data_IF_727221262005
#
_entry.id   IF_727221262005
#
_cell.length_a   1.000
_cell.length_b   1.000
_cell.length_c   1.000
_cell.angle_alpha   90.00
_cell.angle_beta   90.00
_cell.angle_gamma   90.00
#
_symmetry.space_group_name_H-M   'P 1'
#
loop_
_entity.id
_entity.type
_entity.pdbx_description
1 polymer ?
#
# COMPACT_ATOMS: atom_id res chain seq x y z
N UNK A 1 -15.12 17.41 16.27
CA UNK A 1 -13.81 16.92 16.49
C UNK A 1 -13.05 17.06 15.43
N UNK A 2 -11.95 16.67 15.17
CA UNK A 2 -11.09 16.69 13.76
C UNK A 2 -10.75 15.27 13.62
N UNK A 3 -11.10 14.91 12.18
CA UNK A 3 -10.70 14.14 11.50
C UNK A 3 -9.41 12.67 12.08
N UNK A 4 -8.44 13.92 12.27
CA UNK A 4 -7.10 12.95 12.84
C UNK A 4 -7.13 12.66 13.75
N UNK A 5 -7.69 12.69 14.85
CA UNK A 5 -8.16 12.77 16.25
C UNK A 5 -8.81 11.35 16.06
N UNK A 6 -10.13 11.42 15.39
CA UNK A 6 -10.71 10.29 15.53
C UNK A 6 -9.98 8.78 14.88
N UNK A 7 -9.21 9.01 13.84
CA UNK A 7 -8.83 8.27 13.12
C UNK A 7 -7.52 7.71 14.13
N UNK A 8 -6.56 8.77 14.68
CA UNK A 8 -5.39 8.26 15.58
C UNK A 8 -6.26 7.14 17.04
N UNK A 9 -7.35 7.83 17.48
CA UNK A 9 -7.67 7.39 18.08
C UNK A 9 -8.40 5.67 18.24
N UNK A 10 -8.30 5.39 16.72
CA UNK A 10 -8.78 3.87 16.46
C UNK A 10 -7.56 2.99 16.47
N UNK A 11 -6.65 3.95 15.41
CA UNK A 11 -5.19 3.12 15.47
C UNK A 11 -4.41 2.69 17.12
N UNK A 12 -4.57 4.20 17.77
CA UNK A 12 -3.92 3.67 18.90
C UNK A 12 -4.13 2.16 19.75
N UNK A 13 -6.03 2.13 19.62
CA UNK A 13 -6.44 0.94 20.55
C UNK A 13 -5.82 -0.34 19.06
N UNK A 14 -5.06 -0.45 18.62
CA UNK A 14 -4.69 -1.94 17.75
C UNK A 14 -3.47 -2.35 18.46
N UNK A 15 -3.42 -3.50 19.16
CA UNK A 15 -2.28 -3.67 19.54
C UNK A 15 -1.06 -4.47 18.28
N UNK A 16 -1.23 -4.16 17.76
CA UNK A 16 -0.49 -5.24 16.80
C UNK A 16 0.15 -4.24 15.57
N UNK A 17 0.34 -2.37 15.85
CA UNK A 17 0.71 -1.41 14.61
C UNK A 17 1.81 -1.49 15.56
N UNK A 18 2.48 -1.45 14.25
CA UNK A 18 4.29 -0.84 14.20
C UNK A 18 4.52 0.14 13.79
N UNK A 19 4.72 0.83 13.76
CA UNK A 19 5.40 2.28 13.30
C UNK A 19 7.10 2.47 12.67
N UNK A 20 7.34 2.49 12.09
CA UNK A 20 8.27 2.62 11.32
C UNK A 20 9.55 1.64 11.37
N UNK A 21 8.93 0.22 11.20
CA UNK A 21 9.76 -1.19 11.83
C UNK A 21 11.38 -0.57 11.43
N UNK A 22 12.24 -1.42 12.01
CA UNK A 22 13.33 -1.54 11.19
C UNK A 22 13.76 -2.66 10.00
N UNK A 23 14.06 -2.63 9.09
CA UNK A 23 14.37 -3.58 7.80
C UNK A 23 14.59 -5.24 8.60
N UNK A 24 15.23 -5.48 9.74
CA UNK A 24 15.60 -6.75 10.20
C UNK A 24 14.13 -7.16 10.95
N UNK A 25 13.56 -6.66 11.31
CA UNK A 25 12.27 -6.62 12.18
C UNK A 25 10.87 -6.87 10.42
N UNK A 26 11.21 -6.30 9.76
CA UNK A 26 10.57 -6.46 8.62
C UNK A 26 11.00 -7.72 8.35
N UNK A 27 12.32 -8.24 8.12
CA UNK A 27 12.40 -9.47 7.55
C UNK A 27 11.85 -10.43 8.30
N UNK A 28 12.48 -10.96 9.79
CA UNK A 28 11.86 -11.15 10.38
C UNK A 28 10.13 -11.68 10.68
N UNK A 29 9.61 -10.45 10.59
CA UNK A 29 8.07 -10.82 10.22
C UNK A 29 7.61 -11.87 9.26
N UNK A 30 8.12 -11.10 8.01
CA UNK A 30 7.77 -11.73 6.62
C UNK A 30 8.38 -13.31 6.53
N UNK A 31 9.49 -13.68 7.46
CA UNK A 31 9.66 -15.13 7.20
C UNK A 31 9.01 -15.96 8.26
N UNK A 32 9.01 -15.57 9.32
CA UNK A 32 7.65 -15.74 10.46
C UNK A 32 6.07 -15.86 9.66
N UNK A 33 5.81 -15.28 9.00
CA UNK A 33 4.21 -15.02 8.58
C UNK A 33 4.63 -16.02 7.03
N UNK A 34 5.78 -16.59 6.58
CA UNK A 34 5.49 -17.36 5.26
C UNK A 34 5.12 -16.61 3.77
N UNK A 35 5.09 -15.34 4.27
CA UNK A 35 5.25 -14.58 3.03
C UNK A 35 6.62 -14.25 1.97
N UNK A 36 7.24 -15.10 2.44
CA UNK A 36 8.79 -14.95 1.78
C UNK A 36 9.13 -16.34 2.15
N UNK A 37 10.46 -16.87 0.92
CA UNK A 37 11.54 -17.53 1.11
C UNK A 37 12.60 -17.02 1.33
N UNK A 38 13.85 -17.61 1.83
CA UNK A 38 15.04 -17.34 2.42
C UNK A 38 15.48 -17.86 1.22
N UNK A 39 16.46 -17.19 -0.41
CA UNK A 39 17.77 -18.26 -0.85
C UNK A 39 18.51 -18.29 0.07
N UNK A 40 19.35 -19.28 -0.81
CA UNK A 40 20.58 -19.96 -1.05
C UNK A 40 21.29 -18.49 0.12
N UNK A 41 21.58 -17.30 -0.86
CA UNK A 41 22.43 -16.06 -0.49
C UNK A 41 21.83 -15.67 0.32
N UNK A 42 20.65 -15.26 1.20
CA UNK A 42 19.88 -14.51 2.01
C UNK A 42 18.79 -13.78 1.03
N UNK A 43 18.67 -13.91 0.00
CA UNK A 43 17.90 -13.37 -0.88
C UNK A 43 16.76 -13.35 -0.34
N UNK A 44 15.81 -12.43 -0.26
CA UNK A 44 14.06 -12.78 0.42
C UNK A 44 13.18 -13.42 -1.33
N UNK A 45 12.72 -14.02 -1.51
CA UNK A 45 12.15 -14.77 -2.66
C UNK A 45 11.04 -14.86 -2.34
N UNK A 46 10.12 -14.42 -2.97
CA UNK A 46 8.10 -14.27 -2.86
C UNK A 46 7.66 -14.36 -3.87
N UNK A 47 6.05 -14.78 -4.22
CA UNK A 47 5.23 -14.94 -5.50
C UNK A 47 4.12 -14.01 -5.37
N UNK A 48 4.09 -13.07 -5.74
CA UNK A 48 2.67 -12.52 -6.02
C UNK A 48 1.82 -13.31 -6.65
N UNK A 49 0.29 -13.15 -6.19
CA UNK A 49 -0.62 -13.53 -6.84
C UNK A 49 -0.59 -13.86 -8.51
N UNK A 50 -0.99 -14.56 -8.76
CA UNK A 50 -1.47 -15.07 -10.26
C UNK A 50 -1.78 -13.79 -11.18
N UNK A 51 -2.86 -12.96 -10.95
CA UNK A 51 -3.38 -12.12 -11.42
C UNK A 51 -3.25 -10.60 -11.12
N UNK A 52 -1.65 -10.71 -10.44
CA UNK A 52 -1.00 -9.24 -10.21
C UNK A 52 0.84 -9.54 -10.15
N UNK A 53 1.04 -9.84 -11.00
CA UNK A 53 2.43 -9.84 -11.15
C UNK A 53 2.87 -8.67 -11.93
N UNK A 54 2.30 -7.44 -12.46
CA UNK A 54 2.58 -6.45 -12.49
C UNK A 54 1.77 -5.00 -12.45
N UNK A 55 2.02 -4.01 -12.89
CA UNK A 55 1.12 -3.02 -12.41
C UNK A 55 -0.43 -3.64 -13.22
N UNK A 56 -1.36 -2.82 -12.33
CA UNK A 56 -2.96 -3.11 -13.38
C UNK A 56 -3.32 -1.51 -13.06
N UNK A 57 -2.85 -0.99 -14.62
CA UNK A 57 -2.96 0.66 -14.77
C UNK A 57 -4.84 0.87 -15.17
N UNK A 58 -5.29 -0.21 -15.06
CA UNK A 58 -7.38 0.00 -15.00
C UNK A 58 -7.85 -0.15 -13.48
N UNK A 59 -7.03 -0.31 -12.59
CA UNK A 59 -7.49 -0.17 -10.98
C UNK A 59 -6.82 1.00 -10.39
N UNK A 60 -6.35 1.65 -10.93
CA UNK A 60 -5.61 3.06 -10.46
C UNK A 60 -6.45 4.12 -11.14
N UNK A 61 -6.73 4.87 -10.01
CA UNK A 61 -7.95 6.17 -10.03
C UNK A 61 -7.36 7.00 -9.31
N UNK A 62 -7.67 8.16 -9.48
CA UNK A 62 -7.92 9.61 -9.04
C UNK A 62 -8.89 9.88 -8.55
N UNK A 63 -9.26 10.93 -7.28
CA UNK A 63 -10.26 11.16 -6.72
C UNK A 63 -10.73 12.60 -7.53
N UNK A 64 -11.81 12.77 -7.99
CA UNK A 64 -11.77 13.98 -8.98
C UNK A 64 -12.39 14.95 -8.05
N UNK A 65 -11.80 15.68 -7.62
CA UNK A 65 -12.21 16.84 -6.60
C UNK A 65 -11.97 18.51 -7.37
N UNK A 66 -12.62 19.16 -7.22
CA UNK A 66 -13.01 20.65 -7.62
C UNK A 66 -11.55 20.93 -7.69
N UNK A 67 -10.76 20.91 -6.56
CA UNK A 67 -9.79 21.92 -6.32
C UNK A 67 -8.28 21.68 -7.49
N UNK A 68 -8.26 20.26 -8.24
CA UNK A 68 -7.53 19.50 -8.61
C UNK A 68 -8.16 19.28 -10.33
N UNK A 69 -8.91 19.85 -10.68
CA UNK A 69 -10.00 19.32 -11.81
C UNK A 69 -9.07 19.52 -13.03
N UNK A 70 -8.67 20.93 -12.71
CA UNK A 70 -7.99 21.87 -13.89
C UNK A 70 -6.42 21.28 -13.53
N UNK A 71 -5.71 20.47 -13.11
CA UNK A 71 -4.23 20.62 -13.02
C UNK A 71 -4.17 18.63 -13.76
N UNK A 72 -5.45 17.78 -13.35
CA UNK A 72 -5.34 16.73 -14.27
C UNK A 72 -5.35 16.39 -15.66
N UNK A 73 -4.66 15.90 -16.48
CA UNK A 73 -5.18 15.63 -17.77
C UNK A 73 -5.75 14.38 -17.86
N UNK A 74 -7.55 14.65 -17.64
CA UNK A 74 -8.50 13.35 -17.85
C UNK A 74 -9.02 12.36 -19.11
N UNK A 75 -7.92 12.77 -20.17
CA UNK A 75 -8.09 12.34 -21.28
C UNK A 75 -6.80 11.30 -21.63
N UNK A 76 -5.97 11.61 -20.66
CA UNK A 76 -5.00 10.41 -20.34
C UNK A 76 -5.60 8.82 -20.07
N UNK A 77 -5.13 7.94 -20.82
CA UNK A 77 -5.77 6.73 -20.33
C UNK A 77 -5.23 6.23 -19.06
N UNK A 78 -4.29 6.97 -18.55
CA UNK A 78 -3.88 6.63 -16.88
C UNK A 78 -4.53 7.00 -15.73
N UNK A 79 -5.29 8.69 -16.22
CA UNK A 79 -6.24 9.16 -15.40
C UNK A 79 -7.37 9.00 -15.21
N UNK A 80 -8.01 7.97 -14.44
CA UNK A 80 -9.21 7.24 -14.40
C UNK A 80 -10.31 7.95 -13.53
N UNK A 81 -10.93 8.61 -13.58
CA UNK A 81 -11.80 9.80 -12.32
C UNK A 81 -12.60 8.45 -11.47
N UNK A 82 -12.54 8.60 -10.12
CA UNK A 82 -13.15 8.18 -8.58
C UNK A 82 -14.23 9.52 -8.71
N UNK A 83 -15.53 9.69 -8.76
CA UNK A 83 -16.50 10.36 -8.47
C UNK A 83 -16.51 9.89 -7.10
#
# INVERSE_FOLDING_TARGET
MNFLEELTAIIDKKENVHINPKRRDLIKAAVKNREVLVSKNGALATWTRMESTGRSPKDTLTVKRPEIDKEIDWDSPNNLPLA
#
